data_IF_065508162280
#
_entry.id   IF_065508162280
#
_cell.length_a   1.000
_cell.length_b   1.000
_cell.length_c   1.000
_cell.angle_alpha   90.00
_cell.angle_beta   90.00
_cell.angle_gamma   90.00
#
_symmetry.space_group_name_H-M   'P 1'
#
loop_
_entity.id
_entity.type
_entity.pdbx_description
1 polymer ?
#
# COMPACT_ATOMS: atom_id res chain seq x y z
N UNK A 1 -9.97 -0.50 -21.47
CA UNK A 1 -8.30 -1.14 -20.27
C UNK A 1 -7.46 -1.73 -20.99
N UNK A 2 -6.49 -1.03 -21.74
CA UNK A 2 -5.34 -1.39 -22.38
C UNK A 2 -4.42 -2.82 -22.11
N UNK A 3 -4.09 -2.60 -20.73
CA UNK A 3 -3.80 -3.70 -19.98
C UNK A 3 -4.34 -4.79 -19.96
N UNK A 4 -6.05 -5.07 -19.75
CA UNK A 4 -6.80 -5.70 -19.56
C UNK A 4 -6.94 -6.47 -21.33
N UNK A 5 -6.76 -5.78 -22.23
CA UNK A 5 -7.03 -5.92 -23.49
C UNK A 5 -5.22 -7.27 -23.81
N UNK A 6 -4.55 -6.44 -23.38
CA UNK A 6 -3.08 -7.02 -23.42
C UNK A 6 -2.83 -8.37 -23.03
N UNK A 7 -3.55 -8.70 -21.89
CA UNK A 7 -3.12 -9.70 -21.10
C UNK A 7 -4.44 -10.35 -21.85
N UNK A 8 -5.46 -10.20 -22.30
CA UNK A 8 -6.38 -11.29 -22.90
C UNK A 8 -5.84 -11.66 -24.67
N UNK A 9 -5.47 -10.67 -25.02
CA UNK A 9 -4.99 -10.85 -26.46
C UNK A 9 -2.97 -11.67 -26.60
N UNK A 10 -2.27 -12.05 -25.02
CA UNK A 10 -1.12 -12.20 -24.76
C UNK A 10 -1.38 -13.88 -24.17
N UNK A 11 -2.26 -14.14 -23.65
CA UNK A 11 -2.50 -15.19 -22.24
C UNK A 11 -3.10 -16.29 -22.94
N UNK A 12 -2.96 -17.80 -23.03
CA UNK A 12 -4.49 -18.13 -23.20
C UNK A 12 -5.25 -18.13 -21.75
N UNK A 13 -5.81 -17.72 -21.45
CA UNK A 13 -6.59 -17.45 -20.43
C UNK A 13 -7.63 -18.47 -20.63
N UNK A 14 -8.14 -19.37 -19.32
CA UNK A 14 -9.28 -20.11 -19.59
C UNK A 14 -10.32 -19.49 -18.69
N UNK A 15 -11.82 -19.85 -18.96
CA UNK A 15 -12.86 -19.18 -18.65
C UNK A 15 -12.82 -18.66 -17.00
N UNK A 16 -12.51 -19.55 -16.06
CA UNK A 16 -12.75 -19.25 -15.42
C UNK A 16 -11.17 -18.24 -14.29
N UNK A 17 -10.15 -18.49 -15.28
CA UNK A 17 -8.98 -17.85 -15.19
C UNK A 17 -9.30 -16.07 -15.96
N UNK A 18 -10.18 -15.66 -17.05
CA UNK A 18 -11.14 -14.69 -17.33
C UNK A 18 -11.87 -14.30 -16.61
N UNK A 19 -12.37 -15.10 -15.95
CA UNK A 19 -13.49 -14.30 -14.63
C UNK A 19 -12.79 -13.98 -13.80
N UNK A 20 -11.74 -14.56 -13.03
CA UNK A 20 -10.74 -13.97 -12.17
C UNK A 20 -10.34 -12.68 -12.58
N UNK A 21 -9.78 -12.40 -13.39
CA UNK A 21 -9.62 -11.39 -13.88
C UNK A 21 -10.24 -10.17 -14.46
N UNK A 22 -11.03 -10.19 -14.45
CA UNK A 22 -12.35 -9.25 -14.81
C UNK A 22 -13.57 -8.81 -13.64
N UNK A 23 -13.69 -9.96 -12.65
CA UNK A 23 -14.58 -9.84 -12.07
C UNK A 23 -14.68 -10.19 -10.39
N UNK A 24 -12.56 -10.52 -10.73
CA UNK A 24 -12.00 -10.44 -9.08
C UNK A 24 -12.75 -12.21 -8.82
N UNK A 25 -11.41 -12.97 -7.83
CA UNK A 25 -11.86 -14.28 -7.48
C UNK A 25 -12.65 -14.55 -7.56
N UNK A 26 -14.04 -13.61 -6.31
CA UNK A 26 -14.92 -14.70 -6.46
C UNK A 26 -15.80 -14.78 -8.00
N UNK A 27 -15.54 -14.78 -8.77
CA UNK A 27 -15.92 -15.52 -10.23
C UNK A 27 -15.26 -16.48 -10.46
N UNK A 28 -13.79 -16.88 -9.33
CA UNK A 28 -13.19 -18.16 -10.08
C UNK A 28 -13.84 -18.83 -9.40
N UNK A 29 -14.12 -20.47 -9.89
CA UNK A 29 -14.32 -21.37 -8.80
C UNK A 29 -13.30 -22.40 -8.77
N UNK A 30 -12.43 -22.51 -9.39
CA UNK A 30 -11.50 -22.95 -9.66
C UNK A 30 -9.88 -22.61 -10.28
N UNK A 31 -8.80 -23.09 -9.32
CA UNK A 31 -7.77 -23.80 -9.45
C UNK A 31 -7.21 -24.47 -10.82
N UNK A 32 -6.88 -23.16 -11.70
CA UNK A 32 -6.35 -24.23 -13.36
C UNK A 32 -4.87 -24.61 -13.36
N UNK A 33 -4.41 -25.13 -13.80
CA UNK A 33 -3.15 -25.80 -14.33
C UNK A 33 -2.42 -23.94 -14.38
N UNK A 34 -2.59 -23.12 -15.04
CA UNK A 34 -1.78 -21.96 -15.69
C UNK A 34 -1.15 -21.17 -14.04
N UNK A 35 -2.05 -21.56 -13.03
CA UNK A 35 -1.95 -20.80 -11.59
C UNK A 35 -1.18 -21.84 -10.59
N UNK A 36 -1.39 -23.07 -11.17
CA UNK A 36 -1.13 -24.55 -10.21
C UNK A 36 0.07 -24.52 -10.19
N UNK A 37 1.53 -24.43 -9.75
CA UNK A 37 2.54 -24.58 -9.74
C UNK A 37 3.17 -24.85 -8.32
N UNK A 38 4.39 -25.43 -8.71
CA UNK A 38 5.22 -26.41 -7.06
C UNK A 38 6.80 -26.19 -7.64
N UNK A 39 6.96 -25.44 -6.43
CA UNK A 39 8.59 -25.01 -6.32
C UNK A 39 9.48 -26.39 -5.28
N UNK A 40 10.28 -26.82 -6.05
CA UNK A 40 10.77 -27.84 -5.17
C UNK A 40 12.12 -27.48 -4.12
N UNK A 41 11.66 -27.81 -2.72
CA UNK A 41 12.76 -27.24 -2.13
C UNK A 41 14.23 -28.52 -1.64
N UNK A 42 14.62 -27.84 -1.80
CA UNK A 42 15.77 -28.39 -1.22
C UNK A 42 15.92 -29.38 -0.07
N UNK A 43 16.33 -30.60 0.17
CA UNK A 43 16.21 -31.87 1.53
C UNK A 43 17.01 -30.58 2.77
N UNK A 44 16.11 -30.47 3.54
CA UNK A 44 16.63 -29.79 4.64
C UNK A 44 18.07 -30.01 5.43
N UNK A 45 18.94 -29.60 5.38
CA UNK A 45 20.13 -29.73 6.14
C UNK A 45 19.84 -29.79 7.29
N UNK A 46 19.85 -30.88 8.05
CA UNK A 46 19.84 -31.38 9.76
C UNK A 46 20.73 -30.56 10.22
N UNK A 47 20.51 -29.46 10.85
CA UNK A 47 20.43 -28.51 11.65
C UNK A 47 20.88 -28.88 13.23
N UNK A 48 21.87 -29.18 13.72
CA UNK A 48 21.55 -29.12 15.45
C UNK A 48 22.20 -27.59 15.93
N UNK A 49 21.75 -26.91 15.58
CA UNK A 49 22.03 -25.50 15.77
C UNK A 49 21.17 -25.01 17.35
N UNK A 50 21.42 -25.32 17.80
CA UNK A 50 20.95 -24.73 19.31
C UNK A 50 21.05 -23.39 19.62
N UNK A 51 20.29 -22.82 18.93
CA UNK A 51 20.23 -21.07 18.93
C UNK A 51 20.08 -20.86 19.98
N UNK A 52 20.75 -20.51 21.18
CA UNK A 52 20.98 -19.88 21.95
C UNK A 52 20.72 -18.30 21.72
N UNK A 53 19.66 -17.46 22.42
CA UNK A 53 19.40 -16.22 22.15
C UNK A 53 20.64 -15.55 22.69
N UNK A 54 21.57 -14.81 21.91
CA UNK A 54 22.55 -14.19 22.92
C UNK A 54 22.30 -13.03 22.69
N UNK A 55 21.51 -12.08 23.05
CA UNK A 55 21.37 -10.61 22.79
C UNK A 55 20.22 -10.10 23.61
N UNK A 56 20.65 -8.78 24.06
CA UNK A 56 19.45 -8.03 24.31
C UNK A 56 18.42 -7.59 23.50
N UNK A 57 16.79 -7.70 24.81
CA UNK A 57 15.80 -7.19 24.31
C UNK A 57 15.73 -6.29 22.92
N UNK A 58 15.34 -6.08 22.32
CA UNK A 58 15.19 -5.03 21.22
C UNK A 58 14.04 -4.70 20.58
N UNK A 59 13.80 -3.84 19.69
CA UNK A 59 12.53 -3.52 19.20
C UNK A 59 13.44 -2.81 17.19
N UNK A 60 11.90 -2.87 16.33
CA UNK A 60 12.16 -2.44 15.00
C UNK A 60 10.59 -1.84 14.90
N UNK A 61 11.04 -0.64 13.91
CA UNK A 61 9.75 0.23 13.45
C UNK A 61 9.06 -0.92 12.72
N UNK A 62 7.93 -0.82 12.06
CA UNK A 62 7.11 -1.72 10.98
C UNK A 62 5.95 -0.49 10.36
N UNK A 63 6.30 0.34 9.38
CA UNK A 63 5.40 1.28 8.56
C UNK A 63 4.86 0.71 7.13
N UNK A 64 3.75 0.81 7.12
CA UNK A 64 2.89 0.17 5.92
C UNK A 64 1.60 1.03 5.94
N UNK A 65 1.30 0.69 4.69
CA UNK A 65 -0.48 1.34 4.32
C UNK A 65 -0.25 2.58 4.48
N UNK A 66 0.50 3.44 4.28
CA UNK A 66 0.68 4.71 4.25
C UNK A 66 -0.70 5.56 3.71
N UNK A 67 -0.97 5.04 2.51
CA UNK A 67 -2.29 5.77 1.26
C UNK A 67 -1.91 6.99 1.82
N UNK A 68 -1.25 8.26 1.62
CA UNK A 68 -1.08 9.64 1.41
C UNK A 68 -2.20 10.35 0.41
N UNK A 69 -2.55 11.15 0.62
CA UNK A 69 -3.95 11.83 -0.49
C UNK A 69 -3.19 13.21 -0.59
N UNK A 70 -3.16 14.05 -1.69
CA UNK A 70 -2.70 14.99 -1.60
C UNK A 70 -3.81 16.06 -1.89
N UNK A 71 -5.03 15.12 -2.42
CA UNK A 71 -5.87 16.21 -2.65
C UNK A 71 -7.34 15.94 -1.45
N UNK A 72 -7.13 15.38 -0.70
CA UNK A 72 -7.70 15.28 0.68
C UNK A 72 -8.12 16.67 1.24
N UNK A 73 -9.26 16.99 0.96
CA UNK A 73 -9.46 18.79 1.65
C UNK A 73 -10.95 18.27 2.95
N UNK A 74 -9.81 19.18 3.78
CA UNK A 74 -10.54 19.38 5.45
C UNK A 74 -12.17 20.23 4.76
N UNK A 75 -12.95 19.66 5.36
CA UNK A 75 -14.25 20.27 5.30
C UNK A 75 -15.16 19.80 4.16
N UNK A 76 -14.15 18.51 3.29
CA UNK A 76 -15.24 18.47 2.35
C UNK A 76 -16.13 17.36 2.62
N UNK A 77 -16.87 16.34 1.88
CA UNK A 77 -17.78 15.39 2.41
C UNK A 77 -16.54 14.19 2.42
N UNK A 78 -16.92 14.02 3.97
CA UNK A 78 -16.34 12.17 4.44
C UNK A 78 -17.63 10.93 4.44
N UNK A 79 -18.34 11.53 3.66
CA UNK A 79 -19.80 10.02 4.01
C UNK A 79 -20.44 10.21 2.12
N UNK A 80 -19.50 10.40 1.44
CA UNK A 80 -19.87 10.13 -0.32
C UNK A 80 -20.33 8.78 -1.14
N UNK A 81 -20.99 8.42 -1.90
CA UNK A 81 -21.25 7.29 -2.95
C UNK A 81 -20.21 6.65 -3.46
N UNK A 82 -18.81 7.12 -2.99
CA UNK A 82 -17.32 6.60 -4.53
C UNK A 82 -16.46 5.82 -3.50
N UNK A 83 -15.74 5.25 -3.96
CA UNK A 83 -14.81 4.21 -3.06
C UNK A 83 -14.18 4.95 -1.97
N UNK A 84 -13.87 5.97 -2.54
CA UNK A 84 -13.03 6.72 -1.64
C UNK A 84 -13.14 8.44 -1.94
N UNK A 85 -13.47 9.31 -0.50
CA UNK A 85 -13.81 10.33 -0.37
C UNK A 85 -12.99 11.84 0.13
N UNK A 86 -13.38 12.23 1.12
CA UNK A 86 -12.51 13.27 1.73
C UNK A 86 -11.63 14.20 0.68
N UNK A 87 -12.18 14.18 -0.60
CA UNK A 87 -11.61 15.14 -1.50
C UNK A 87 -11.81 16.35 -1.92
N UNK A 88 -11.45 17.44 -2.69
CA UNK A 88 -12.07 18.46 -2.95
C UNK A 88 -13.03 17.99 -4.15
N UNK A 89 -13.13 16.51 -4.82
CA UNK A 89 -13.59 16.37 -5.60
C UNK A 89 -14.72 15.38 -5.42
N UNK A 90 -15.18 15.57 -3.87
CA UNK A 90 -15.95 14.69 -3.79
C UNK A 90 -17.34 16.03 -3.03
N UNK A 91 -18.57 15.14 -3.22
CA UNK A 91 -19.55 16.10 -2.92
C UNK A 91 -19.55 17.08 -1.96
N UNK A 92 -21.04 17.72 -1.68
CA UNK A 92 -21.18 18.70 -0.59
C UNK A 92 -21.85 17.79 0.12
N UNK A 93 -21.27 17.93 1.70
CA UNK A 93 -22.07 17.37 3.32
C UNK A 93 -22.08 18.68 3.95
N UNK A 94 -22.76 18.01 5.33
CA UNK A 94 -23.34 18.75 6.21
C UNK A 94 -23.00 17.89 7.43
N UNK A 95 -23.02 18.63 8.40
CA UNK A 95 -22.96 18.63 10.23
C UNK A 95 -21.89 17.09 10.35
N UNK A 96 -22.30 15.89 10.99
CA UNK A 96 -21.33 14.78 10.58
C UNK A 96 -20.75 14.25 9.87
N UNK A 97 -21.07 14.66 8.78
CA UNK A 97 -20.49 13.74 7.27
C UNK A 97 -19.51 14.69 6.62
N UNK A 98 -19.40 15.54 7.47
CA UNK A 98 -18.62 16.75 6.90
C UNK A 98 -16.69 15.77 7.39
N UNK A 99 -15.74 16.20 6.45
CA UNK A 99 -14.34 15.28 6.41
C UNK A 99 -13.50 16.07 7.56
N UNK A 100 -13.38 15.60 8.62
CA UNK A 100 -12.18 16.11 9.76
C UNK A 100 -10.60 16.65 8.91
N UNK A 101 -10.33 17.52 9.96
CA UNK A 101 -8.85 18.53 9.89
C UNK A 101 -7.74 17.94 9.56
N UNK A 102 -7.82 16.66 10.31
CA UNK A 102 -6.21 16.00 10.34
C UNK A 102 -6.68 14.48 9.32
N UNK A 103 -7.71 14.05 9.72
CA UNK A 103 -7.99 12.65 9.32
C UNK A 103 -9.45 12.43 9.56
N UNK A 104 -9.84 11.35 8.98
CA UNK A 104 -11.50 10.76 8.81
C UNK A 104 -11.51 9.52 8.60
N UNK A 105 -12.76 9.12 9.83
CA UNK A 105 -12.55 7.61 9.71
C UNK A 105 -13.30 6.86 9.02
N UNK A 106 -13.84 7.18 8.14
CA UNK A 106 -14.44 7.03 6.87
C UNK A 106 -14.28 6.50 5.58
N UNK A 107 -14.54 5.98 4.56
CA UNK A 107 -13.44 6.27 3.40
C UNK A 107 -12.90 6.93 2.91
N UNK A 108 -11.62 7.59 3.62
CA UNK A 108 -11.18 8.40 3.28
C UNK A 108 -9.38 8.07 3.42
N UNK A 109 -8.30 8.64 2.32
CA UNK A 109 -7.08 8.14 3.20
C UNK A 109 -6.14 9.65 4.08
N UNK A 110 -5.13 9.50 3.87
CA UNK A 110 -4.41 10.50 4.93
C UNK A 110 -4.08 11.49 4.27
N UNK A 111 -4.64 12.44 4.74
CA UNK A 111 -4.00 13.98 4.52
C UNK A 111 -2.20 13.62 4.50
N UNK A 112 -1.39 14.54 3.30
CA UNK A 112 0.02 14.79 3.10
C UNK A 112 0.62 15.16 4.53
N UNK A 113 0.15 16.03 5.32
CA UNK A 113 0.53 16.99 6.43
C UNK A 113 0.57 15.64 7.53
N UNK A 114 -0.57 14.85 8.08
CA UNK A 114 -0.32 13.76 8.80
C UNK A 114 0.39 13.07 8.79
N UNK A 115 0.48 12.54 7.62
CA UNK A 115 1.70 11.48 7.26
C UNK A 115 3.13 12.14 7.90
N UNK A 116 3.03 13.21 7.37
CA UNK A 116 4.84 13.87 7.31
C UNK A 116 4.83 14.43 9.22
N UNK A 117 4.11 14.90 9.85
CA UNK A 117 4.12 14.89 11.10
C UNK A 117 4.26 13.20 11.71
N UNK A 118 3.53 12.25 11.22
CA UNK A 118 3.83 10.55 12.06
C UNK A 118 4.97 10.39 11.98
N UNK A 119 5.50 10.51 10.41
CA UNK A 119 7.10 10.09 10.07
C UNK A 119 8.19 11.25 10.94
N UNK A 120 7.66 12.19 10.83
CA UNK A 120 8.57 13.32 11.84
C UNK A 120 9.13 12.61 13.15
N UNK A 121 7.68 12.25 14.02
CA UNK A 121 7.81 11.86 15.06
C UNK A 121 9.16 10.16 15.28
N UNK A 122 8.42 9.12 14.51
CA UNK A 122 9.53 7.89 14.39
C UNK A 122 11.22 8.18 14.86
N UNK A 123 11.57 9.71 14.58
CA UNK A 123 13.15 9.93 14.79
C UNK A 123 13.55 9.79 16.33
N UNK A 124 12.27 9.69 17.43
CA UNK A 124 12.05 9.74 19.07
C UNK A 124 13.09 8.29 19.43
N UNK A 125 12.46 7.31 18.06
CA UNK A 125 13.05 5.81 18.59
C UNK A 125 14.13 5.34 18.11
N UNK A 126 15.11 5.98 18.88
CA UNK A 126 16.49 6.42 18.45
C UNK A 126 17.51 4.64 18.78
N UNK A 127 17.10 3.76 19.17
CA UNK A 127 17.30 2.59 19.64
C UNK A 127 16.95 1.35 18.96
N UNK A 128 15.86 1.70 18.14
CA UNK A 128 15.35 1.09 16.46
C UNK A 128 16.36 0.79 15.98
N UNK A 129 16.51 -1.14 15.88
CA UNK A 129 17.48 -1.78 15.02
C UNK A 129 17.30 -1.43 13.69
N UNK A 130 16.17 -1.54 13.45
CA UNK A 130 16.08 -0.92 11.40
C UNK A 130 14.17 -0.57 11.65
N UNK A 131 13.68 -0.40 10.47
CA UNK A 131 12.42 0.04 10.00
C UNK A 131 11.84 -0.76 9.03
N UNK A 132 10.95 -1.57 9.03
CA UNK A 132 10.35 -2.07 7.63
C UNK A 132 9.31 -1.00 7.05
N UNK A 133 9.18 -0.91 5.67
CA UNK A 133 8.36 0.00 4.86
C UNK A 133 7.87 -0.44 4.10
N UNK A 134 6.47 -1.56 4.28
CA UNK A 134 5.67 -2.51 3.68
C UNK A 134 4.93 -1.75 2.46
N UNK A 135 5.01 -1.14 1.97
CA UNK A 135 4.84 -0.34 0.53
C UNK A 135 3.43 0.42 0.66
N UNK A 136 2.27 0.68 -0.42
CA UNK A 136 0.87 0.88 -0.08
C UNK A 136 1.11 2.52 -0.14
N UNK A 137 1.83 3.15 -0.69
CA UNK A 137 2.46 4.78 -0.42
C UNK A 137 1.13 5.76 -1.17
N UNK A 138 0.39 5.42 -2.08
CA UNK A 138 -0.65 5.77 -3.11
C UNK A 138 -2.27 5.78 -2.68
N UNK A 139 -3.24 6.81 -2.77
CA UNK A 139 -4.07 6.69 -2.38
C UNK A 139 -5.26 6.10 -3.18
N UNK A 140 -6.55 5.54 -2.76
CA UNK A 140 -7.43 4.71 -2.94
C UNK A 140 -8.26 5.67 -4.28
N UNK A 141 -7.62 6.13 -4.88
CA UNK A 141 -8.50 6.92 -5.89
C UNK A 141 -7.75 6.51 -7.36
N UNK A 142 -7.79 5.14 -7.19
CA UNK A 142 -7.28 4.13 -8.45
C UNK A 142 -7.76 4.58 -9.75
N UNK A 143 -9.07 4.90 -10.02
CA UNK A 143 -9.17 5.38 -11.59
C UNK A 143 -9.22 6.60 -11.90
N UNK A 144 -7.86 7.55 -10.87
CA UNK A 144 -7.63 8.31 -11.68
C UNK A 144 -6.03 8.55 -11.51
N UNK A 145 -5.80 7.84 -10.85
CA UNK A 145 -4.02 7.53 -10.93
C UNK A 145 -3.11 7.20 -11.95
N UNK A 146 -2.00 8.01 -11.94
CA UNK A 146 -1.18 8.08 -13.34
C UNK A 146 0.10 7.84 -12.57
N UNK A 147 1.15 7.51 -13.75
CA UNK A 147 2.10 6.48 -13.27
C UNK A 147 3.07 7.99 -12.75
N UNK A 148 3.16 8.80 -13.45
CA UNK A 148 3.40 10.45 -12.89
C UNK A 148 3.07 10.44 -11.31
N UNK A 149 1.68 10.55 -10.91
CA UNK A 149 1.58 10.17 -9.50
C UNK A 149 1.93 9.47 -8.86
N UNK A 150 2.21 8.33 -9.19
CA UNK A 150 2.76 6.94 -7.97
C UNK A 150 4.27 7.39 -8.23
N UNK A 151 4.89 7.84 -8.78
CA UNK A 151 6.16 8.42 -8.66
C UNK A 151 6.05 9.47 -8.14
N UNK A 152 5.36 10.46 -8.07
CA UNK A 152 5.20 11.36 -6.81
C UNK A 152 5.52 11.04 -5.50
N UNK A 153 4.30 10.26 -5.31
CA UNK A 153 4.49 9.15 -3.70
C UNK A 153 6.04 8.81 -3.51
N UNK A 154 6.12 7.94 -4.28
CA UNK A 154 7.39 7.16 -4.07
C UNK A 154 8.45 7.79 -3.72
N UNK A 155 8.48 8.88 -4.24
CA UNK A 155 10.21 9.98 -4.51
C UNK A 155 9.90 10.75 -3.22
N UNK A 156 8.21 10.94 -2.85
CA UNK A 156 8.03 11.80 -1.62
C UNK A 156 8.55 10.86 -0.45
N UNK A 157 7.46 10.14 -0.56
CA UNK A 157 8.32 9.02 0.88
C UNK A 157 9.58 9.05 1.35
N UNK A 158 10.41 8.23 -0.23
CA UNK A 158 11.72 7.60 0.15
C UNK A 158 12.47 8.88 0.10
N UNK A 159 12.33 10.33 -0.37
CA UNK A 159 13.11 11.49 -0.33
C UNK A 159 12.86 11.93 1.42
N UNK A 160 11.48 11.56 1.69
CA UNK A 160 11.58 12.22 3.12
C UNK A 160 12.49 10.94 4.43
N UNK A 161 12.51 10.30 3.79
CA UNK A 161 13.51 8.89 4.45
C UNK A 161 15.07 9.15 4.47
N UNK A 162 15.15 9.52 3.30
CA UNK A 162 16.24 9.47 3.10
C UNK A 162 17.16 11.01 3.64
N UNK A 163 16.31 12.04 3.28
CA UNK A 163 16.89 13.42 3.78
C UNK A 163 16.77 13.49 5.27
N UNK A 164 15.86 12.60 5.93
CA UNK A 164 16.08 12.81 7.51
C UNK A 164 16.77 12.44 8.45
N UNK A 165 17.69 11.40 7.59
CA UNK A 165 18.71 10.98 8.56
C UNK A 165 18.61 10.49 9.57
N UNK A 166 17.80 9.74 9.65
CA UNK A 166 17.51 8.36 10.78
C UNK A 166 18.54 7.22 10.87
N UNK A 167 18.61 7.38 12.39
CA UNK A 167 19.93 6.66 12.88
C UNK A 167 19.88 5.09 12.67
N UNK A 168 18.60 4.32 11.75
CA UNK A 168 18.35 3.00 11.77
C UNK A 168 17.95 2.94 9.95
N UNK A 169 18.63 1.42 9.65
CA UNK A 169 18.35 0.91 8.45
C UNK A 169 16.99 0.95 8.25
N UNK A 170 16.56 1.42 6.99
CA UNK A 170 15.34 1.22 6.20
C UNK A 170 15.43 0.17 5.58
N UNK A 171 14.52 -0.88 5.55
CA UNK A 171 14.10 -2.00 4.51
C UNK A 171 12.69 -1.68 4.35
N UNK A 172 12.51 -1.05 2.56
CA UNK A 172 11.03 -0.64 1.88
C UNK A 172 10.95 -2.11 1.09
N UNK A 173 10.15 -2.35 0.48
CA UNK A 173 8.95 -3.08 -0.09
C UNK A 173 8.17 -2.08 -1.13
N UNK A 174 7.85 -2.96 -1.86
CA UNK A 174 6.47 -2.05 -2.79
C UNK A 174 5.06 -3.27 -2.68
N UNK A 175 3.89 -2.10 -2.66
CA UNK A 175 2.74 -2.60 -2.38
C UNK A 175 1.86 -2.57 -3.58
N UNK A 176 1.13 -3.17 -3.44
CA UNK A 176 0.08 -3.25 -4.60
C UNK A 176 -0.71 -1.90 -5.47
N UNK A 177 -0.68 -1.13 -4.70
CA UNK A 177 -0.56 0.18 -5.06
C UNK A 177 0.12 1.35 -6.15
N UNK A 178 1.21 1.03 -5.92
CA UNK A 178 2.60 1.66 -6.40
C UNK A 178 2.45 1.18 -7.77
N UNK A 179 1.55 -0.20 -8.58
CA UNK A 179 1.69 -0.28 -9.78
C UNK A 179 0.46 0.55 -10.61
N UNK A 180 0.43 1.07 -12.02
CA UNK A 180 -0.50 1.75 -12.99
C UNK A 180 -1.21 0.84 -13.69
N UNK A 181 -2.32 0.32 -14.18
CA UNK A 181 -3.13 0.26 -13.35
C UNK A 181 -3.17 -0.66 -11.91
N UNK A 182 -3.60 0.15 -10.68
CA UNK A 182 -3.59 -0.77 -9.25
C UNK A 182 -3.21 -2.26 -9.72
N UNK A 183 -2.67 -3.15 -8.81
CA UNK A 183 -2.26 -4.37 -8.84
C UNK A 183 -0.74 -4.87 -9.58
#
# INVERSE_FOLDING_TARGET
MPTIEYIRKRTPLKVDEACAILLGIQCSLKVTENIHWIIDLPKPIASNVTRTVVGSKGYFIHVTDIHADVNYASGSCGQCDRIMCCQNSSDKCTGEAIAGNWADNRKCDMRLEVVDFVISQLKMYQDAKFMLLTGDYVPHNIWEVTVEEVQFYVNWITNYFTKSQFPFRIFPTLGNHEAVPVN
#
